data_IF_715454622827
#
_entry.id   IF_715454622827
#
_cell.length_a   1.000
_cell.length_b   1.000
_cell.length_c   1.000
_cell.angle_alpha   90.00
_cell.angle_beta   90.00
_cell.angle_gamma   90.00
#
_symmetry.space_group_name_H-M   'P 1'
#
loop_
_entity.id
_entity.type
_entity.pdbx_description
1 polymer ?
#
# COMPACT_ATOMS: atom_id res chain seq x y z
N UNK A 1 43.33 -14.09 0.77
CA UNK A 1 42.83 -13.33 2.42
C UNK A 1 41.76 -12.39 1.49
N UNK A 2 40.60 -12.67 1.78
CA UNK A 2 39.63 -11.83 1.11
C UNK A 2 39.36 -10.47 1.88
N UNK A 3 39.49 -9.45 1.80
CA UNK A 3 38.85 -8.28 2.77
C UNK A 3 37.74 -8.41 2.48
N UNK A 4 37.31 -7.95 4.09
CA UNK A 4 36.20 -8.18 4.58
C UNK A 4 36.04 -6.67 4.45
N UNK A 5 34.69 -6.25 3.23
CA UNK A 5 34.35 -5.35 3.37
C UNK A 5 33.52 -4.72 4.31
N UNK A 6 33.37 -3.43 5.65
CA UNK A 6 32.50 -3.20 6.36
C UNK A 6 30.85 -2.94 5.28
N UNK A 7 30.77 -4.30 6.01
CA UNK A 7 29.26 -4.28 5.11
C UNK A 7 28.41 -3.06 6.02
N UNK A 8 27.86 -2.31 4.98
CA UNK A 8 27.22 -1.45 4.30
C UNK A 8 25.40 -2.30 5.13
N UNK A 9 25.37 -1.81 5.78
CA UNK A 9 23.61 -2.06 6.62
C UNK A 9 22.82 -2.42 4.98
N UNK A 10 22.99 -3.89 5.14
CA UNK A 10 22.15 -4.47 4.01
C UNK A 10 20.34 -4.59 4.62
N UNK A 11 19.74 -3.61 3.23
CA UNK A 11 18.06 -3.49 3.73
C UNK A 11 17.37 -5.09 3.01
N UNK A 12 16.22 -4.84 3.62
CA UNK A 12 15.69 -6.54 3.29
C UNK A 12 14.33 -5.85 3.37
N UNK A 13 13.72 -6.83 2.34
CA UNK A 13 12.45 -6.55 2.23
C UNK A 13 11.19 -7.75 1.58
N UNK A 14 10.32 -7.64 1.69
CA UNK A 14 8.88 -8.34 1.16
C UNK A 14 8.61 -8.41 0.00
N UNK A 15 8.48 -9.29 -1.01
CA UNK A 15 7.40 -9.00 -2.15
C UNK A 15 6.32 -10.04 -2.04
N UNK A 16 4.76 -9.27 -2.34
CA UNK A 16 3.91 -9.83 -2.18
C UNK A 16 3.59 -10.48 -4.32
N UNK A 17 2.68 -11.08 -4.28
CA UNK A 17 2.85 -11.36 -5.77
C UNK A 17 1.66 -11.92 -5.86
N UNK A 18 0.26 -11.90 -7.42
CA UNK A 18 -0.36 -12.69 -8.21
C UNK A 18 0.47 -13.91 -8.41
N UNK A 19 -0.03 -15.02 -8.03
CA UNK A 19 0.23 -16.15 -8.40
C UNK A 19 -0.22 -17.82 -9.08
N UNK A 20 -1.74 -16.81 -9.29
CA UNK A 20 -2.55 -17.61 -9.92
C UNK A 20 -2.77 -17.15 -11.14
N UNK A 21 -2.97 -17.34 -12.25
CA UNK A 21 -3.17 -17.17 -13.93
C UNK A 21 -4.48 -15.52 -13.62
N UNK A 22 -4.12 -15.01 -14.34
CA UNK A 22 -2.48 -14.38 -15.21
C UNK A 22 -1.19 -14.69 -14.23
N UNK A 23 -0.97 -14.20 -13.41
CA UNK A 23 -0.39 -14.11 -12.19
C UNK A 23 0.88 -14.92 -12.33
N UNK A 24 2.09 -14.44 -12.40
CA UNK A 24 3.46 -15.37 -12.81
C UNK A 24 4.35 -15.53 -11.32
N UNK A 25 4.37 -14.56 -10.39
CA UNK A 25 4.77 -15.08 -9.15
C UNK A 25 4.36 -16.62 -8.24
N UNK A 26 5.23 -16.21 -7.58
CA UNK A 26 5.36 -18.28 -6.48
C UNK A 26 4.80 -17.73 -5.18
N UNK A 27 5.08 -17.13 -4.34
CA UNK A 27 4.32 -16.25 -3.32
C UNK A 27 4.96 -15.12 -2.36
N UNK A 28 5.45 -15.09 -1.60
CA UNK A 28 6.13 -14.27 -0.72
C UNK A 28 7.57 -14.62 -1.24
N UNK A 29 8.30 -13.28 -1.84
CA UNK A 29 9.55 -13.30 -1.58
C UNK A 29 10.47 -12.45 -0.96
N UNK A 30 11.13 -12.91 0.25
CA UNK A 30 12.18 -11.95 1.03
C UNK A 30 13.54 -11.95 0.11
N UNK A 31 13.71 -10.63 -0.19
CA UNK A 31 14.73 -9.94 -0.77
C UNK A 31 15.54 -9.06 -0.07
N UNK A 32 16.98 -8.65 -0.62
CA UNK A 32 17.79 -7.63 0.20
C UNK A 32 18.11 -6.79 -1.18
N UNK A 33 18.58 -5.43 -0.68
CA UNK A 33 18.55 -4.47 -1.19
C UNK A 33 20.24 -3.87 -0.95
N UNK A 34 21.38 -3.73 -1.64
CA UNK A 34 22.50 -3.05 -1.41
C UNK A 34 22.42 -1.69 -1.47
N UNK A 35 23.50 -0.97 -0.96
CA UNK A 35 23.55 0.64 -1.07
C UNK A 35 23.62 0.85 -2.41
N UNK A 36 24.15 0.04 -3.71
CA UNK A 36 24.39 0.30 -4.99
C UNK A 36 22.92 0.16 -5.54
N UNK A 37 22.05 -0.11 -4.79
CA UNK A 37 20.45 -0.80 -5.62
C UNK A 37 20.54 -2.04 -5.93
N UNK A 38 21.84 -2.71 -6.08
CA UNK A 38 21.59 -4.11 -6.59
C UNK A 38 20.65 -4.86 -5.27
N UNK A 39 19.79 -5.57 -6.20
CA UNK A 39 18.89 -6.76 -5.36
C UNK A 39 18.80 -7.77 -5.72
N UNK A 40 18.63 -8.88 -4.40
CA UNK A 40 18.88 -10.53 -4.56
C UNK A 40 17.37 -10.76 -3.89
N UNK A 41 17.03 -12.19 -4.29
CA UNK A 41 15.91 -13.43 -3.58
C UNK A 41 17.15 -13.72 -2.81
N UNK A 42 16.45 -14.18 -1.57
CA UNK A 42 17.02 -14.33 -0.66
C UNK A 42 16.31 -15.95 -0.32
N UNK A 43 14.75 -15.73 -0.19
CA UNK A 43 13.73 -17.03 -0.13
C UNK A 43 12.65 -16.98 -1.34
N UNK A 44 12.25 -17.57 -0.89
CA UNK A 44 10.40 -17.80 -2.11
C UNK A 44 9.75 -18.81 -0.72
N UNK A 45 8.35 -18.02 -0.05
CA UNK A 45 7.65 -18.55 0.75
C UNK A 45 6.24 -18.55 -0.40
N UNK A 46 6.04 -19.97 -0.46
CA UNK A 46 4.89 -20.41 -1.89
C UNK A 46 3.92 -21.39 -1.53
N UNK A 47 3.71 -21.30 0.10
CA UNK A 47 2.52 -22.08 1.00
C UNK A 47 1.39 -20.62 0.62
N UNK A 48 1.18 -19.43 0.21
CA UNK A 48 0.39 -18.65 0.08
C UNK A 48 -0.58 -18.46 -0.92
N UNK A 49 -1.74 -18.45 -1.31
CA UNK A 49 -2.41 -18.12 -3.04
C UNK A 49 -1.86 -16.56 -3.28
N UNK A 50 -1.96 -16.05 -3.94
CA UNK A 50 -2.25 -14.38 -4.27
C UNK A 50 -1.84 -13.34 -3.08
N UNK A 51 -0.90 -13.71 -2.50
CA UNK A 51 -0.25 -12.82 -1.38
C UNK A 51 0.00 -11.31 -1.96
N UNK A 52 -0.84 -10.35 -2.43
CA UNK A 52 -1.15 -9.35 -2.92
C UNK A 52 -0.79 -8.12 -2.83
N UNK A 53 -1.05 -8.27 -0.87
CA UNK A 53 -0.30 -7.39 -0.27
C UNK A 53 0.09 -8.08 1.34
N UNK A 54 1.35 -7.20 1.83
CA UNK A 54 1.87 -7.55 3.22
C UNK A 54 1.91 -6.71 3.79
N UNK A 55 1.82 -6.44 5.17
CA UNK A 55 2.15 -5.76 6.17
C UNK A 55 2.98 -6.47 7.22
N UNK A 56 4.27 -5.49 7.79
CA UNK A 56 4.76 -5.96 9.13
C UNK A 56 4.35 -5.54 9.99
N UNK A 57 4.64 -6.24 11.19
CA UNK A 57 5.11 -5.74 13.01
C UNK A 57 6.06 -6.27 12.87
N UNK A 58 6.91 -5.32 12.37
CA UNK A 58 8.34 -5.35 12.90
C UNK A 58 8.91 -5.52 14.02
N UNK A 59 9.04 -5.21 15.43
CA UNK A 59 9.25 -5.40 16.45
C UNK A 59 8.82 -6.84 17.04
N UNK A 60 7.68 -7.71 16.19
CA UNK A 60 7.59 -9.23 16.85
C UNK A 60 7.91 -10.44 15.98
N UNK A 61 8.32 -9.45 14.54
CA UNK A 61 8.83 -10.28 13.46
C UNK A 61 7.69 -11.03 12.25
N UNK A 62 6.77 -10.57 12.58
CA UNK A 62 5.67 -10.64 12.04
C UNK A 62 5.04 -10.51 10.64
N UNK A 63 4.86 -10.95 9.87
CA UNK A 63 4.12 -10.29 8.12
C UNK A 63 2.76 -11.12 8.55
N UNK A 64 1.55 -10.24 7.71
CA UNK A 64 0.40 -10.46 7.54
C UNK A 64 0.13 -10.28 6.45
N UNK A 65 -0.57 -11.42 5.13
CA UNK A 65 -0.72 -11.71 3.65
C UNK A 65 -2.00 -11.83 3.52
N UNK A 66 -2.74 -10.90 3.07
CA UNK A 66 -4.05 -11.28 2.39
C UNK A 66 -4.04 -12.62 1.40
N UNK A 67 -4.78 -13.56 0.98
CA UNK A 67 -4.96 -14.19 -0.16
C UNK A 67 -6.12 -13.58 -1.06
N UNK A 68 -5.76 -12.92 -2.39
CA UNK A 68 -6.64 -11.83 -2.77
C UNK A 68 -7.26 -13.24 -3.75
N UNK A 69 -8.47 -13.84 -3.39
CA UNK A 69 -9.41 -14.43 -3.88
C UNK A 69 -10.94 -14.24 -4.12
N UNK A 70 -11.41 -14.80 -4.65
CA UNK A 70 -12.91 -14.69 -4.63
C UNK A 70 -13.54 -15.65 -3.37
N UNK A 71 -14.99 -15.16 -2.95
CA UNK A 71 -15.36 -15.56 -1.25
C UNK A 71 -15.22 -16.95 -0.42
N UNK A 72 -15.33 -18.07 -1.67
CA UNK A 72 -14.65 -19.10 -1.01
C UNK A 72 -13.51 -19.71 -1.00
N UNK A 73 -12.32 -18.44 -1.21
CA UNK A 73 -11.41 -18.63 -0.86
C UNK A 73 -10.30 -17.94 -0.03
N UNK A 74 -10.95 -16.25 -0.62
CA UNK A 74 -10.60 -15.21 0.29
C UNK A 74 -10.25 -15.48 2.00
N UNK A 75 -8.83 -15.77 2.14
CA UNK A 75 -8.46 -15.64 3.44
C UNK A 75 -7.44 -14.32 3.84
N UNK A 76 -6.53 -14.78 5.08
CA UNK A 76 -5.81 -13.65 5.65
C UNK A 76 -4.37 -14.60 6.12
N UNK A 77 -3.47 -14.91 6.14
CA UNK A 77 -2.46 -15.28 7.16
C UNK A 77 -1.88 -14.22 7.97
N UNK A 78 -1.21 -14.97 8.60
CA UNK A 78 -0.31 -14.20 9.91
C UNK A 78 1.19 -15.48 9.94
N UNK A 79 2.21 -14.90 9.80
CA UNK A 79 3.52 -15.32 9.64
C UNK A 79 4.33 -14.59 10.18
N UNK A 80 5.24 -15.82 11.31
CA UNK A 80 6.72 -15.27 11.35
C UNK A 80 7.53 -15.18 10.92
N UNK A 81 8.90 -14.55 10.65
CA UNK A 81 10.34 -14.74 9.77
C UNK A 81 11.42 -14.72 11.07
N UNK A 82 12.58 -15.80 10.47
CA UNK A 82 13.26 -15.87 11.43
C UNK A 82 14.78 -14.49 10.99
N UNK A 83 15.90 -14.61 11.87
CA UNK A 83 16.81 -13.40 11.61
C UNK A 83 17.82 -13.34 10.13
N UNK A 84 17.58 -14.86 9.22
CA UNK A 84 17.81 -14.93 8.05
C UNK A 84 16.80 -14.72 7.11
N UNK A 85 15.40 -14.10 7.68
CA UNK A 85 14.43 -13.68 7.20
C UNK A 85 13.25 -15.07 5.98
N UNK A 86 13.41 -15.68 6.62
CA UNK A 86 12.83 -17.18 6.04
C UNK A 86 11.44 -16.53 7.21
N UNK A 87 9.94 -17.19 5.94
CA UNK A 87 8.77 -16.81 6.52
C UNK A 87 8.23 -18.42 6.95
N UNK A 88 7.56 -18.19 7.90
CA UNK A 88 6.99 -19.61 8.65
C UNK A 88 5.26 -19.10 8.84
N UNK A 89 4.12 -20.01 8.22
CA UNK A 89 2.92 -20.15 9.05
C UNK A 89 2.40 -20.46 10.12
N UNK A 90 2.00 -19.08 10.74
CA UNK A 90 1.27 -19.23 12.14
C UNK A 90 0.10 -19.80 11.62
N UNK A 91 -0.99 -18.94 11.36
CA UNK A 91 -2.29 -19.43 10.79
C UNK A 91 -2.63 -18.65 9.73
N UNK A 92 -3.83 -19.78 9.43
CA UNK A 92 -4.63 -18.40 8.30
C UNK A 92 -6.27 -18.51 8.36
N UNK A 93 -6.73 -17.31 8.36
CA UNK A 93 -8.38 -17.33 8.81
C UNK A 93 -9.26 -16.88 7.53
N UNK A 94 -10.46 -17.33 7.30
CA UNK A 94 -11.48 -16.99 6.48
C UNK A 94 -11.72 -15.83 6.18
N UNK A 95 -11.42 -14.97 5.40
CA UNK A 95 -12.00 -13.82 5.25
C UNK A 95 -13.47 -13.38 4.80
N UNK A 96 -14.37 -12.97 5.67
CA UNK A 96 -15.67 -12.73 4.85
C UNK A 96 -15.80 -11.97 3.87
N UNK A 97 -16.08 -11.82 2.65
CA UNK A 97 -15.96 -10.95 1.28
C UNK A 97 -15.53 -11.41 0.22
N UNK A 98 -14.57 -10.72 -0.87
CA UNK A 98 -13.81 -11.11 -2.10
C UNK A 98 -13.00 -10.47 -2.17
N UNK A 99 -11.78 -10.48 -2.86
CA UNK A 99 -10.63 -9.75 -3.22
C UNK A 99 -10.09 -9.01 -2.14
N UNK A 100 -9.94 -9.63 -1.04
CA UNK A 100 -8.93 -9.17 0.09
C UNK A 100 -7.85 -8.28 -0.27
N UNK A 101 -7.66 -7.25 -0.38
CA UNK A 101 -6.51 -6.10 -1.07
C UNK A 101 -5.70 -5.26 0.12
N UNK A 102 -5.67 -5.00 0.80
CA UNK A 102 -4.92 -3.97 1.41
C UNK A 102 -5.11 -4.66 3.14
N UNK A 103 -4.39 -4.29 4.14
CA UNK A 103 -4.29 -4.44 5.50
C UNK A 103 -3.74 -3.69 6.31
N UNK A 104 -4.35 -3.35 7.64
CA UNK A 104 -3.26 -2.25 8.39
C UNK A 104 -3.22 -2.53 10.07
N UNK A 105 -2.31 -2.76 10.34
CA UNK A 105 -2.51 -2.90 12.31
C UNK A 105 -2.64 -1.73 12.68
N UNK A 106 -3.55 -1.74 13.95
CA UNK A 106 -3.60 -0.53 14.80
C UNK A 106 -2.37 -0.24 15.70
N UNK A 107 -2.49 0.81 16.22
CA UNK A 107 -0.99 1.58 16.58
C UNK A 107 -0.63 0.67 18.04
N UNK A 108 -1.70 -0.19 18.20
CA UNK A 108 -1.38 -0.97 19.50
C UNK A 108 -0.64 -2.55 19.61
N UNK A 109 -1.16 -2.60 17.52
CA UNK A 109 -0.54 -4.07 17.32
C UNK A 109 -1.69 -5.38 17.85
N UNK A 110 -2.94 -4.66 18.66
CA UNK A 110 -3.79 -5.65 18.95
C UNK A 110 -5.34 -6.26 17.57
N UNK A 111 -4.94 -5.72 16.36
CA UNK A 111 -6.05 -5.90 15.77
C UNK A 111 -5.47 -5.33 14.52
N UNK A 112 -5.86 -6.96 13.48
CA UNK A 112 -5.44 -6.57 11.76
C UNK A 112 -6.69 -6.16 11.01
N UNK A 113 -7.20 -5.22 9.88
CA UNK A 113 -8.12 -4.99 9.31
C UNK A 113 -7.59 -5.26 8.15
N UNK A 114 -8.68 -5.81 7.48
CA UNK A 114 -8.86 -6.34 5.74
C UNK A 114 -9.88 -5.67 5.16
N UNK A 115 -9.44 -4.57 4.01
CA UNK A 115 -10.03 -4.72 3.55
C UNK A 115 -10.43 -5.04 1.79
N UNK A 116 -11.54 -5.70 1.13
CA UNK A 116 -11.86 -6.40 0.59
C UNK A 116 -12.43 -5.31 -0.35
N UNK A 117 -12.22 -5.23 -1.65
CA UNK A 117 -12.70 -4.71 -2.89
C UNK A 117 -13.70 -5.05 -3.60
N UNK A 118 -14.22 -6.46 -3.91
CA UNK A 118 -14.81 -6.69 -4.98
C UNK A 118 -16.16 -6.89 -4.05
N UNK A 119 -16.32 -7.48 -2.91
CA UNK A 119 -17.53 -7.03 -2.08
C UNK A 119 -17.56 -5.82 -1.30
N UNK A 120 -16.80 -4.93 -1.32
CA UNK A 120 -17.05 -3.43 -0.73
C UNK A 120 -16.88 -3.83 1.08
N UNK A 121 -16.54 -4.40 1.68
CA UNK A 121 -16.50 -4.46 3.16
C UNK A 121 -15.21 -4.42 3.86
N UNK A 122 -14.82 -4.16 4.94
CA UNK A 122 -14.06 -4.42 5.83
C UNK A 122 -13.94 -5.15 7.01
N UNK A 123 -13.28 -6.19 7.46
CA UNK A 123 -13.30 -7.16 8.46
C UNK A 123 -11.82 -6.88 9.72
N UNK A 124 -12.40 -7.23 10.65
CA UNK A 124 -11.61 -7.14 11.46
C UNK A 124 -11.12 -8.52 12.24
N UNK A 125 -9.49 -8.98 12.61
CA UNK A 125 -9.74 -9.81 13.79
C UNK A 125 -8.57 -9.34 14.95
N UNK A 126 -8.42 -10.10 16.02
CA UNK A 126 -7.70 -9.77 16.91
C UNK A 126 -6.16 -10.51 16.72
N UNK A 127 -5.27 -10.04 16.97
CA UNK A 127 -4.07 -10.61 16.68
C UNK A 127 -3.24 -10.98 18.47
N UNK A 128 -3.35 -12.13 18.31
CA UNK A 128 -2.94 -13.11 20.05
C UNK A 128 -1.33 -12.93 20.00
N UNK A 129 -0.89 -13.10 21.47
CA UNK A 129 0.46 -13.14 21.84
C UNK A 129 1.67 -13.62 21.06
N UNK A 130 1.30 -14.96 20.60
CA UNK A 130 1.96 -15.87 19.42
C UNK A 130 1.88 -15.08 18.19
N UNK A 131 1.12 -14.13 17.47
CA UNK A 131 0.86 -13.23 16.44
C UNK A 131 -0.05 -14.28 15.49
N UNK A 132 -0.92 -15.24 15.90
CA UNK A 132 -2.07 -15.63 15.16
C UNK A 132 -2.93 -14.79 15.38
N UNK A 133 -4.16 -14.67 14.03
CA UNK A 133 -5.06 -14.42 14.38
C UNK A 133 -6.52 -14.82 15.08
N UNK A 134 -6.95 -14.46 15.61
CA UNK A 134 -8.25 -15.05 16.02
C UNK A 134 -9.67 -15.13 15.32
N UNK A 135 -10.28 -15.46 15.73
CA UNK A 135 -11.57 -15.80 15.01
C UNK A 135 -12.08 -14.02 14.56
N UNK A 136 -12.95 -13.44 13.58
CA UNK A 136 -13.40 -12.53 13.23
C UNK A 136 -14.15 -12.20 14.50
N UNK A 137 -13.34 -10.43 14.50
CA UNK A 137 -14.18 -9.68 15.70
C UNK A 137 -15.12 -8.89 15.02
N UNK A 138 -14.77 -8.66 13.76
CA UNK A 138 -15.81 -7.50 12.91
C UNK A 138 -16.11 -7.77 11.62
N UNK A 139 -17.16 -7.27 10.95
CA UNK A 139 -16.89 -6.82 9.40
C UNK A 139 -18.06 -6.00 9.09
N UNK A 140 -17.71 -4.61 8.09
CA UNK A 140 -18.44 -3.70 8.10
C UNK A 140 -18.88 -3.59 6.73
N UNK A 141 -19.83 -3.74 6.68
CA UNK A 141 -20.50 -4.01 4.83
C UNK A 141 -20.70 -2.69 4.49
N UNK A 142 -20.04 -1.81 3.68
CA UNK A 142 -20.50 -0.57 3.12
C UNK A 142 -21.73 -0.17 1.86
N UNK A 143 -22.07 0.26 1.72
CA UNK A 143 -23.35 0.70 1.03
C UNK A 143 -23.10 1.96 -0.19
N UNK A 144 -23.48 1.94 -1.26
CA UNK A 144 -23.57 3.38 -2.27
C UNK A 144 -23.01 2.89 -3.31
N UNK A 145 -22.88 3.84 -4.56
CA UNK A 145 -22.13 3.66 -5.79
C UNK A 145 -21.77 4.95 -5.86
N UNK A 146 -21.31 5.29 -7.19
CA UNK A 146 -20.99 6.63 -8.04
C UNK A 146 -21.26 6.50 -9.23
N UNK A 147 -20.47 7.32 -10.05
CA UNK A 147 -21.12 7.99 -11.45
C UNK A 147 -20.01 6.88 -12.45
N UNK A 148 -19.31 6.00 -12.39
CA UNK A 148 -18.30 4.98 -13.34
C UNK A 148 -19.10 3.71 -13.03
N UNK A 149 -19.72 3.63 -13.84
CA UNK A 149 -21.33 2.39 -13.72
C UNK A 149 -20.40 0.91 -14.03
N UNK A 150 -18.98 1.31 -14.30
CA UNK A 150 -17.79 -0.24 -14.81
C UNK A 150 -17.14 -0.52 -13.31
N UNK A 151 -16.72 0.46 -12.60
CA UNK A 151 -16.04 0.68 -11.72
C UNK A 151 -16.47 0.37 -10.38
N UNK A 152 -17.78 1.57 -10.47
CA UNK A 152 -18.06 2.46 -9.15
C UNK A 152 -20.11 1.99 -9.21
N UNK A 153 -20.52 0.95 -9.21
CA UNK A 153 -21.63 -0.14 -9.82
C UNK A 153 -22.09 -0.36 -7.76
N UNK A 154 -21.08 -0.10 -6.79
CA UNK A 154 -21.41 -0.72 -5.53
C UNK A 154 -19.75 -0.35 -4.91
N UNK A 155 -19.92 -0.26 -3.70
CA UNK A 155 -18.61 -0.06 -2.27
C UNK A 155 -17.27 -0.31 -3.18
N UNK A 156 -16.53 -0.40 -3.14
CA UNK A 156 -15.09 -1.28 -3.33
C UNK A 156 -14.07 -0.50 -2.20
N UNK A 157 -13.83 -0.88 -1.02
CA UNK A 157 -13.75 -0.92 -0.10
C UNK A 157 -11.75 -1.16 -0.79
N UNK A 158 -10.79 -0.15 -0.54
CA UNK A 158 -9.34 -0.71 -1.21
C UNK A 158 -8.39 -0.64 -0.22
N UNK A 159 -8.41 0.44 0.82
CA UNK A 159 -7.26 0.37 1.92
C UNK A 159 -7.61 0.72 2.87
N UNK A 160 -6.96 0.48 3.86
CA UNK A 160 -7.57 0.92 5.65
C UNK A 160 -5.95 1.05 6.00
N UNK A 161 -6.33 2.18 6.66
CA UNK A 161 -5.12 3.16 7.65
C UNK A 161 -5.26 3.45 8.49
N UNK A 162 -4.50 3.02 10.22
CA UNK A 162 -4.82 4.15 11.41
C UNK A 162 -4.42 5.25 11.28
N UNK A 163 -5.19 6.30 11.51
CA UNK A 163 -4.23 7.85 11.70
C UNK A 163 -4.49 7.99 12.77
N UNK A 164 -4.07 9.27 13.21
CA UNK A 164 -4.14 10.08 14.89
C UNK A 164 -5.37 8.79 15.50
N UNK A 165 -5.10 9.33 16.97
CA UNK A 165 -5.75 8.69 17.77
C UNK A 165 -6.68 7.25 17.63
N UNK A 166 -5.55 6.58 16.90
CA UNK A 166 -6.14 4.87 16.82
C UNK A 166 -7.45 4.96 16.11
N UNK A 167 -8.04 5.91 15.36
CA UNK A 167 -9.18 5.57 14.22
C UNK A 167 -8.73 5.70 13.17
N UNK A 168 -9.50 4.28 12.75
CA UNK A 168 -9.06 3.88 11.48
C UNK A 168 -9.89 4.48 10.45
N UNK A 169 -9.21 4.75 8.96
CA UNK A 169 -9.96 5.66 7.42
C UNK A 169 -9.90 4.68 6.34
N UNK A 170 -10.65 4.73 5.96
CA UNK A 170 -10.84 3.74 4.71
C UNK A 170 -11.28 4.15 3.28
N UNK A 171 -9.87 4.14 2.56
CA UNK A 171 -10.42 4.55 0.84
C UNK A 171 -11.59 3.25 0.23
N UNK A 172 -12.72 4.13 0.03
CA UNK A 172 -14.14 3.36 -0.90
C UNK A 172 -13.82 4.06 -2.63
N UNK A 173 -13.41 3.27 -3.32
CA UNK A 173 -13.44 3.55 -4.37
C UNK A 173 -14.78 3.75 -5.34
N UNK A 174 -15.58 2.83 -4.34
CA UNK A 174 -16.73 2.67 -5.01
C UNK A 174 -18.04 3.54 -4.81
N UNK A 175 -17.75 3.68 -3.96
CA UNK A 175 -18.28 5.60 -3.27
C UNK A 175 -17.92 6.89 -3.34
N UNK A 176 -16.44 6.90 -3.35
CA UNK A 176 -15.72 8.41 -3.31
C UNK A 176 -15.77 8.35 -1.87
N UNK A 177 -15.62 7.82 -1.50
CA UNK A 177 -15.64 8.68 0.38
C UNK A 177 -14.12 7.84 0.79
N UNK A 178 -13.57 8.55 1.21
CA UNK A 178 -12.87 8.39 2.59
C UNK A 178 -13.68 8.23 4.06
N UNK A 179 -14.21 6.96 4.48
CA UNK A 179 -15.21 6.95 5.46
C UNK A 179 -13.96 6.49 7.07
N UNK A 180 -14.31 7.37 7.97
CA UNK A 180 -13.81 7.16 9.23
C UNK A 180 -14.76 6.38 10.22
N UNK A 181 -13.64 5.39 11.21
CA UNK A 181 -14.40 4.63 11.90
C UNK A 181 -13.79 4.55 13.64
N UNK A 182 -14.91 4.70 14.42
CA UNK A 182 -13.69 4.61 15.88
C UNK A 182 -13.79 3.21 16.44
N UNK A 183 -13.02 2.90 17.35
CA UNK A 183 -13.09 1.26 18.00
C UNK A 183 -14.14 1.56 18.96
N UNK A 184 -14.70 0.70 18.99
CA UNK A 184 -15.24 0.89 20.36
C UNK A 184 -15.69 -0.93 20.86
N UNK A 185 -15.89 -1.32 22.22
CA UNK A 185 -16.11 -2.57 22.24
C UNK A 185 -15.42 -4.09 21.30
N UNK A 186 -14.57 -4.01 21.10
CA UNK A 186 -14.03 -4.43 19.79
C UNK A 186 -14.54 -4.41 18.84
N UNK A 187 -15.55 -3.42 18.08
CA UNK A 187 -16.04 -3.49 16.77
C UNK A 187 -15.84 -1.81 16.35
N UNK A 188 -15.82 -1.60 15.18
CA UNK A 188 -15.64 -0.79 14.34
C UNK A 188 -16.94 0.06 13.89
N UNK A 189 -17.25 1.16 14.25
CA UNK A 189 -18.56 2.23 14.18
C UNK A 189 -17.71 3.28 13.42
N UNK A 190 -18.75 3.64 12.14
CA UNK A 190 -18.35 4.58 11.04
C UNK A 190 -18.96 5.81 11.93
N UNK A 191 -18.23 6.73 12.08
CA UNK A 191 -18.79 8.15 12.62
C UNK A 191 -18.13 9.14 11.82
N UNK A 192 -17.60 9.05 10.57
CA UNK A 192 -17.83 10.81 9.63
C UNK A 192 -17.16 9.38 8.14
N UNK A 193 -17.45 10.64 7.19
CA UNK A 193 -17.28 10.16 5.81
C UNK A 193 -17.07 11.50 5.08
N UNK A 194 -15.89 11.79 4.40
CA UNK A 194 -15.62 12.42 3.48
C UNK A 194 -15.74 12.44 2.11
N UNK A 195 -16.71 12.97 1.13
CA UNK A 195 -16.72 13.15 -0.14
C UNK A 195 -15.23 13.08 -0.90
N UNK A 196 -15.14 12.29 -1.81
CA UNK A 196 -14.13 13.13 -2.91
C UNK A 196 -14.82 13.60 -4.35
N UNK A 197 -14.44 13.53 -5.12
CA UNK A 197 -14.90 13.92 -6.18
C UNK A 197 -15.42 13.03 -7.11
N UNK A 198 -16.78 13.05 -7.57
CA UNK A 198 -17.33 11.88 -8.33
C UNK A 198 -16.89 11.43 -9.58
N UNK A 199 -15.97 9.91 -9.10
CA UNK A 199 -15.30 9.37 -10.49
C UNK A 199 -14.06 9.00 -10.30
N UNK A 200 -13.57 9.57 -9.09
CA UNK A 200 -12.49 9.50 -8.74
C UNK A 200 -11.52 8.33 -7.97
N UNK A 201 -12.70 7.65 -7.35
CA UNK A 201 -12.39 6.36 -7.09
C UNK A 201 -11.26 6.07 -5.96
N UNK A 202 -11.45 6.76 -4.95
CA UNK A 202 -10.29 6.19 -3.72
C UNK A 202 -9.72 5.48 -3.73
N UNK A 203 -8.39 5.12 -3.29
CA UNK A 203 -7.91 3.55 -3.31
C UNK A 203 -6.73 3.83 -2.52
N UNK A 204 -5.70 4.09 -2.77
CA UNK A 204 -4.47 3.84 -1.09
C UNK A 204 -4.48 5.89 -0.31
N UNK A 205 -4.08 5.12 0.53
CA UNK A 205 -3.44 6.67 1.47
C UNK A 205 -2.34 6.89 2.13
N UNK A 206 -2.12 8.10 2.76
CA UNK A 206 -0.87 8.14 3.78
C UNK A 206 -0.93 9.04 4.48
N UNK A 207 -0.73 9.42 5.65
CA UNK A 207 -1.08 10.41 6.54
C UNK A 207 0.66 11.26 6.62
N UNK A 208 0.46 12.38 6.51
CA UNK A 208 1.42 13.43 7.10
C UNK A 208 2.43 13.16 8.27
N UNK A 209 3.82 12.88 8.61
CA UNK A 209 4.40 12.50 9.91
C UNK A 209 3.79 12.68 10.93
N UNK A 210 3.24 14.06 11.27
CA UNK A 210 2.55 14.90 12.54
C UNK A 210 1.09 14.40 12.67
N UNK A 211 0.68 13.61 11.51
CA UNK A 211 -0.88 13.43 11.38
C UNK A 211 -2.12 14.34 11.14
N UNK A 212 -1.69 15.52 10.61
CA UNK A 212 -2.72 16.74 10.29
C UNK A 212 -3.17 16.62 9.04
N UNK A 213 -2.66 15.60 7.46
CA UNK A 213 -2.84 15.96 6.76
C UNK A 213 -2.64 14.08 6.21
N UNK A 214 -3.77 14.00 5.14
CA UNK A 214 -4.02 12.91 4.80
C UNK A 214 -4.01 12.94 3.07
N UNK A 215 -2.98 12.36 2.45
CA UNK A 215 -2.96 11.82 1.29
C UNK A 215 -3.52 11.12 0.72
N UNK A 216 -4.65 11.16 -0.27
CA UNK A 216 -5.57 10.06 -0.42
C UNK A 216 -4.80 10.03 -2.51
N UNK A 217 -4.77 8.99 -3.13
CA UNK A 217 -4.56 8.40 -4.10
C UNK A 217 -5.97 8.34 -4.97
N UNK A 218 -6.50 8.92 -5.98
CA UNK A 218 -7.36 8.29 -6.45
C UNK A 218 -7.10 7.83 -7.85
N UNK A 219 -7.72 6.30 -8.11
CA UNK A 219 -7.72 4.97 -9.23
C UNK A 219 -7.93 5.65 -10.51
N UNK A 220 -9.17 6.19 -10.32
CA UNK A 220 -9.88 6.51 -11.95
C UNK A 220 -9.88 7.58 -12.62
N UNK A 221 -9.04 8.63 -11.87
CA UNK A 221 -9.20 10.23 -12.62
C UNK A 221 -7.95 10.63 -12.42
N UNK A 222 -6.82 9.40 -11.79
CA UNK A 222 -5.43 9.66 -12.01
C UNK A 222 -5.05 11.15 -10.94
N UNK A 223 -5.99 11.11 -9.87
CA UNK A 223 -5.23 12.44 -8.88
C UNK A 223 -4.71 12.16 -7.69
N UNK A 224 -4.07 13.02 -6.79
CA UNK A 224 -3.63 12.99 -5.42
C UNK A 224 -4.72 13.77 -4.66
N UNK A 225 -5.63 13.37 -3.63
CA UNK A 225 -6.63 14.42 -2.72
C UNK A 225 -5.65 14.79 -1.37
N UNK A 226 -5.48 16.02 -1.22
CA UNK A 226 -5.04 16.65 -0.21
C UNK A 226 -6.53 16.96 0.84
N UNK A 227 -6.52 16.34 2.07
CA UNK A 227 -7.10 16.44 3.12
C UNK A 227 -6.04 17.18 4.41
N UNK A 228 -7.15 17.84 5.07
CA UNK A 228 -6.44 17.92 6.23
C UNK A 228 -7.42 17.37 7.01
N UNK A 229 -6.33 16.91 8.26
CA UNK A 229 -7.31 16.26 9.69
C UNK A 229 -6.97 17.28 10.40
N UNK A 230 -8.19 17.32 11.67
CA UNK A 230 -8.32 18.08 12.30
C UNK A 230 -9.75 17.61 13.45
N UNK A 231 -9.24 17.18 14.75
CA UNK A 231 -10.36 16.41 15.76
C UNK A 231 -11.24 15.59 15.50
N UNK A 232 -10.51 14.64 14.52
CA UNK A 232 -10.86 13.20 13.82
C UNK A 232 -12.23 13.48 13.01
N UNK A 233 -12.13 14.40 11.92
CA UNK A 233 -12.55 14.89 10.75
C UNK A 233 -11.48 15.17 9.73
N UNK A 234 -11.98 14.63 8.33
CA UNK A 234 -11.28 15.10 7.40
C UNK A 234 -12.16 16.12 6.20
N UNK A 235 -11.40 17.15 6.19
CA UNK A 235 -12.08 18.18 4.97
C UNK A 235 -10.97 18.16 4.14
N UNK A 236 -11.98 17.86 2.34
CA UNK A 236 -10.72 18.03 1.76
C UNK A 236 -10.30 19.45 0.72
N UNK A 237 -9.06 19.45 0.59
CA UNK A 237 -8.55 20.81 0.07
C UNK A 237 -8.41 21.28 -1.08
N UNK A 238 -7.48 20.22 -1.54
CA UNK A 238 -7.77 20.22 -3.46
C UNK A 238 -7.24 18.77 -3.30
N UNK A 239 -7.48 18.88 -5.19
CA UNK A 239 -6.81 17.40 -5.89
C UNK A 239 -6.06 17.92 -6.82
N UNK A 240 -4.94 17.34 -7.46
CA UNK A 240 -4.21 17.69 -8.34
C UNK A 240 -4.06 16.46 -9.63
N UNK A 241 -3.78 16.65 -10.65
CA UNK A 241 -3.38 15.19 -11.52
C UNK A 241 -2.12 15.25 -11.00
N UNK A 242 -1.94 13.43 -11.19
CA UNK A 242 -0.58 12.66 -11.19
C UNK A 242 0.05 12.66 -12.67
N UNK A 243 -0.53 13.50 -13.73
CA UNK A 243 -0.19 13.06 -15.46
C UNK A 243 0.13 14.56 -15.51
N UNK A 244 1.28 14.07 -16.62
CA UNK A 244 1.55 15.23 -17.52
C UNK A 244 0.26 16.35 -18.22
N UNK A 245 0.53 17.41 -18.42
CA UNK A 245 -0.85 17.87 -18.80
C UNK A 245 -1.13 17.42 -20.20
N UNK A 246 -0.05 16.91 -21.00
CA UNK A 246 0.27 16.74 -22.52
C UNK A 246 0.07 15.08 -22.51
N UNK A 247 -0.21 14.40 -21.56
CA UNK A 247 -0.70 12.76 -21.52
C UNK A 247 -2.23 12.88 -21.62
N UNK A 248 -2.84 11.88 -22.70
CA UNK A 248 -3.97 11.59 -23.19
C UNK A 248 -4.30 10.22 -23.08
N UNK A 249 -3.31 8.97 -23.42
CA UNK A 249 -3.38 7.59 -22.79
C UNK A 249 -4.56 7.50 -21.54
N UNK A 250 -4.82 6.11 -21.14
CA UNK A 250 -5.08 5.27 -20.09
C UNK A 250 -4.60 4.96 -19.18
N UNK A 251 -5.10 5.69 -17.64
CA UNK A 251 -3.44 5.88 -16.44
C UNK A 251 -4.97 5.66 -15.60
N UNK A 252 -4.28 4.74 -14.60
CA UNK A 252 -4.46 4.45 -13.10
C UNK A 252 -3.89 4.44 -11.89
N UNK A 253 -4.03 5.48 -11.14
CA UNK A 253 -3.15 5.68 -10.01
C UNK A 253 -3.34 4.34 -9.01
N UNK A 254 -2.06 4.37 -8.43
CA UNK A 254 -2.23 3.12 -7.89
C UNK A 254 -1.43 3.39 -6.07
N UNK A 255 -0.22 3.39 -5.80
CA UNK A 255 0.26 3.46 -4.70
C UNK A 255 0.42 4.50 -4.11
N UNK A 256 0.75 4.97 -3.06
CA UNK A 256 1.31 6.20 -1.98
C UNK A 256 2.29 6.16 -1.23
N UNK A 257 3.64 7.45 -1.15
CA UNK A 257 4.25 6.81 -0.07
C UNK A 257 4.05 8.99 0.02
N UNK A 258 5.06 8.79 1.59
CA UNK A 258 5.41 10.05 1.85
C UNK A 258 6.82 10.03 2.29
N UNK A 259 7.84 11.00 2.24
CA UNK A 259 8.91 11.21 2.39
C UNK A 259 8.93 11.55 3.79
N UNK A 260 9.93 10.71 4.57
CA UNK A 260 10.03 11.08 6.12
C UNK A 260 10.25 12.54 6.98
N UNK A 261 10.92 13.45 5.90
CA UNK A 261 10.69 14.88 6.03
C UNK A 261 9.13 15.75 6.03
N UNK A 262 8.30 14.57 5.56
CA UNK A 262 6.66 15.43 5.54
C UNK A 262 6.72 16.10 3.75
N UNK A 263 8.00 16.50 3.59
CA UNK A 263 7.91 17.27 2.24
C UNK A 263 6.90 17.10 0.57
N UNK A 264 7.72 15.64 0.97
CA UNK A 264 7.49 14.75 -0.48
C UNK A 264 6.46 13.79 -0.84
N UNK A 265 5.38 13.56 -1.75
CA UNK A 265 4.82 12.83 -1.63
C UNK A 265 5.00 12.10 -2.78
N UNK A 266 5.08 10.54 -3.03
CA UNK A 266 5.33 10.06 -4.39
C UNK A 266 3.82 9.20 -4.49
N UNK A 267 3.16 9.16 -5.93
CA UNK A 267 1.84 8.21 -5.99
C UNK A 267 2.44 7.77 -7.47
N UNK A 268 2.54 6.12 -7.16
CA UNK A 268 2.59 5.52 -8.74
C UNK A 268 1.06 5.64 -9.74
N UNK A 269 1.71 5.63 -11.26
CA UNK A 269 0.60 5.66 -12.22
C UNK A 269 0.88 4.58 -13.09
N UNK A 270 -0.25 3.32 -13.22
CA UNK A 270 -0.34 2.21 -14.15
C UNK A 270 -0.35 2.65 -15.14
N UNK A 271 -0.31 2.61 -16.59
CA UNK A 271 -0.58 3.06 -18.16
C UNK A 271 0.45 4.16 -18.34
N UNK A 272 0.60 5.26 -17.73
CA UNK A 272 1.99 6.07 -17.77
C UNK A 272 3.46 5.41 -17.04
N UNK A 273 2.75 4.79 -16.16
CA UNK A 273 3.76 3.67 -15.50
C UNK A 273 5.20 4.76 -15.20
N UNK A 274 4.70 5.65 -14.34
CA UNK A 274 5.83 6.45 -13.24
C UNK A 274 5.36 6.60 -12.42
N UNK A 275 6.34 7.23 -11.40
CA UNK A 275 6.42 7.89 -9.70
C UNK A 275 5.87 9.43 -10.36
N UNK A 276 4.38 9.33 -9.59
CA UNK A 276 4.71 11.61 -9.65
C UNK A 276 5.10 11.71 -8.44
N UNK A 277 6.35 12.75 -8.36
CA UNK A 277 7.05 13.09 -7.07
C UNK A 277 6.01 14.71 -6.92
N UNK A 278 5.78 14.90 -5.72
CA UNK A 278 4.87 16.06 -5.15
C UNK A 278 5.34 16.58 -4.39
N UNK A 279 6.19 17.93 -4.29
CA UNK A 279 6.24 18.44 -3.31
C UNK A 279 5.18 19.40 -2.83
N UNK A 280 5.15 18.65 -1.49
CA UNK A 280 4.49 19.38 -0.31
C UNK A 280 4.45 20.77 0.74
N UNK A 281 3.21 21.70 0.09
CA UNK A 281 3.75 22.96 0.88
C UNK A 281 2.86 22.98 2.08
N UNK A 282 3.34 22.48 3.42
CA UNK A 282 2.48 22.72 4.84
C UNK A 282 1.72 23.98 5.00
N UNK A 283 2.37 25.10 4.85
CA UNK A 283 2.12 26.39 4.87
C UNK A 283 0.92 26.98 3.95
N UNK A 284 1.06 26.94 2.60
CA UNK A 284 0.06 27.20 1.67
C UNK A 284 -1.05 26.05 1.24
N UNK A 285 -0.51 24.78 1.98
CA UNK A 285 -1.90 23.89 1.53
C UNK A 285 -1.53 23.43 0.40
N UNK A 286 -0.76 23.18 -0.56
CA UNK A 286 -0.57 22.81 -2.06
C UNK A 286 0.60 21.95 -2.25
N UNK A 287 -0.21 20.85 -3.29
CA UNK A 287 1.21 20.13 -4.07
C UNK A 287 1.19 20.48 -5.31
N UNK A 288 2.42 19.79 -5.36
CA UNK A 288 3.01 20.76 -6.69
C UNK A 288 3.65 19.67 -7.47
N UNK A 289 3.78 19.14 -8.87
CA UNK A 289 4.01 18.47 -9.27
C UNK A 289 5.51 18.89 -9.41
N UNK A 290 6.77 18.04 -9.32
CA UNK A 290 7.81 18.51 -9.35
C UNK A 290 9.02 17.35 -10.16
N UNK A 291 8.37 16.24 -10.75
CA UNK A 291 9.07 15.11 -11.46
C UNK A 291 7.60 14.16 -11.43
N UNK A 292 7.69 13.58 -12.72
CA UNK A 292 6.89 11.97 -13.30
C UNK A 292 8.50 11.76 -13.21
N UNK A 293 8.85 10.19 -12.69
CA UNK A 293 9.70 9.45 -12.68
C UNK A 293 9.40 8.31 -13.84
N UNK A 294 9.56 7.63 -14.68
CA UNK A 294 9.43 6.50 -15.64
C UNK A 294 9.80 5.31 -14.30
N UNK A 295 8.67 4.51 -14.62
CA UNK A 295 9.37 2.77 -13.67
C UNK A 295 9.82 1.84 -14.08
N UNK A 296 10.64 2.27 -15.80
CA UNK A 296 11.36 1.35 -16.55
C UNK A 296 10.18 0.46 -17.04
N UNK A 297 9.79 -0.03 -16.35
CA UNK A 297 8.70 -1.99 -16.11
C UNK A 297 7.49 -0.64 -16.69
N UNK A 298 6.33 -1.81 -16.21
CA UNK A 298 4.94 -1.54 -16.78
C UNK A 298 4.11 -1.92 -15.86
N UNK A 299 3.32 -1.16 -15.58
CA UNK A 299 1.62 -1.49 -14.51
C UNK A 299 2.41 -1.33 -12.86
N UNK A 300 3.05 -0.53 -12.12
CA UNK A 300 3.87 -0.14 -11.53
C UNK A 300 2.80 -0.31 -10.36
N UNK A 301 2.13 -1.18 -9.72
CA UNK A 301 1.23 -1.36 -8.43
C UNK A 301 1.54 -1.07 -7.62
N UNK A 302 2.77 -1.07 -7.19
CA UNK A 302 2.91 -0.76 -5.77
C UNK A 302 4.80 -0.36 -5.76
N UNK A 303 5.16 0.35 -4.74
CA UNK A 303 6.33 0.80 -4.27
C UNK A 303 6.92 1.19 -3.28
N UNK A 304 8.15 1.50 -2.28
CA UNK A 304 8.48 1.39 -1.11
C UNK A 304 9.77 2.10 -1.28
N UNK A 305 9.29 2.89 0.22
CA UNK A 305 10.87 3.79 0.25
C UNK A 305 11.61 3.08 0.98
N UNK A 306 13.19 2.69 1.17
CA UNK A 306 13.78 2.85 2.05
C UNK A 306 13.47 3.57 3.54
N UNK A 307 14.31 2.94 5.07
CA UNK A 307 14.17 3.30 6.11
C UNK A 307 14.72 4.78 6.15
N UNK A 308 15.98 5.18 5.81
CA UNK A 308 16.55 5.93 5.73
C UNK A 308 16.58 7.07 4.84
N UNK A 309 15.18 7.18 3.55
CA UNK A 309 14.47 7.65 2.42
C UNK A 309 15.86 7.94 1.23
N UNK A 310 16.69 7.24 1.48
CA UNK A 310 17.72 7.38 0.37
C UNK A 310 17.19 6.51 -0.55
N UNK A 311 16.54 5.55 -1.05
CA UNK A 311 16.55 4.54 -2.09
C UNK A 311 14.78 4.28 -2.47
N UNK A 312 14.67 4.06 -3.49
CA UNK A 312 12.61 3.53 -3.62
C UNK A 312 13.10 2.64 -4.57
N UNK A 313 12.04 1.25 -4.58
CA UNK A 313 11.96 0.25 -4.84
C UNK A 313 10.53 0.27 -5.57
N UNK A 314 10.19 0.02 -7.23
CA UNK A 314 9.30 0.04 -7.67
C UNK A 314 8.99 -1.35 -7.93
N UNK A 315 7.54 -2.18 -8.22
CA UNK A 315 7.49 -3.31 -8.31
C UNK A 315 6.29 -3.18 -9.52
N UNK A 316 6.55 -3.86 -10.64
CA UNK A 316 6.16 -3.61 -12.08
C UNK A 316 5.10 -4.76 -12.12
N UNK A 317 4.06 -4.53 -12.39
CA UNK A 317 3.25 -5.86 -12.54
C UNK A 317 3.10 -6.74 -13.52
N UNK A 318 3.28 -6.16 -15.00
CA UNK A 318 2.90 -6.57 -16.01
C UNK A 318 4.59 -6.89 -16.93
N UNK A 319 5.54 -5.90 -16.35
CA UNK A 319 6.63 -6.22 -16.51
C UNK A 319 7.45 -7.24 -15.79
N UNK A 320 6.88 -7.86 -14.66
CA UNK A 320 7.67 -8.88 -14.02
C UNK A 320 8.86 -8.63 -13.41
N UNK A 321 9.18 -7.35 -13.02
CA UNK A 321 10.34 -6.42 -12.48
C UNK A 321 10.22 -5.51 -11.41
N UNK A 322 11.23 -5.03 -10.86
CA UNK A 322 11.65 -3.82 -9.84
C UNK A 322 12.51 -3.64 -10.41
N UNK A 323 12.73 -2.23 -9.71
CA UNK A 323 13.82 -1.25 -10.23
C UNK A 323 13.96 -0.39 -8.90
N UNK A 324 15.08 -0.10 -8.97
CA UNK A 324 15.69 0.96 -7.65
C UNK A 324 15.96 1.87 -8.29
N UNK A 325 15.78 3.36 -7.31
CA UNK A 325 15.95 4.52 -7.74
C UNK A 325 16.90 5.16 -6.41
N UNK A 326 18.06 6.37 -6.61
CA UNK A 326 18.05 6.94 -5.67
C UNK A 326 17.44 8.05 -5.49
N UNK A 327 16.72 8.55 -4.50
CA UNK A 327 15.71 9.74 -3.79
C UNK A 327 17.14 10.79 -3.45
N UNK A 328 16.91 11.62 -3.72
CA UNK A 328 16.83 12.80 -3.46
C UNK A 328 16.03 13.54 -2.46
N UNK A 329 16.68 13.90 -1.07
CA UNK A 329 15.97 13.91 -0.04
C UNK A 329 15.47 15.31 -0.07
N UNK A 330 16.61 16.21 -0.63
CA UNK A 330 16.29 17.74 -0.81
C UNK A 330 15.12 18.21 -1.59
N UNK A 331 15.14 17.72 -2.81
CA UNK A 331 14.52 17.88 -3.89
C UNK A 331 13.14 16.86 -4.42
N UNK A 332 12.89 15.75 -3.52
CA UNK A 332 12.21 14.41 -3.97
C UNK A 332 12.32 14.07 -4.88
N UNK A 333 13.34 13.98 -5.87
CA UNK A 333 13.52 13.55 -6.69
C UNK A 333 14.31 12.20 -6.94
N UNK A 334 13.27 11.39 -7.78
CA UNK A 334 14.42 9.60 -8.15
C UNK A 334 15.36 9.83 -9.44
N UNK A 335 16.17 9.48 -8.95
CA UNK A 335 16.96 8.70 -10.34
C UNK A 335 17.09 7.24 -10.16
N UNK A 336 17.14 6.89 -11.57
CA UNK A 336 17.24 5.42 -11.51
C UNK A 336 18.65 4.66 -11.37
N UNK A 337 18.97 3.85 -10.47
CA UNK A 337 20.14 2.84 -10.39
C UNK A 337 21.12 2.49 -11.81
N UNK A 338 19.83 1.84 -12.44
CA UNK A 338 19.91 0.95 -13.25
C UNK A 338 19.57 -0.52 -12.76
N UNK A 339 19.28 -0.62 -11.34
CA UNK A 339 19.72 -2.04 -10.85
C UNK A 339 18.34 -2.85 -11.17
N UNK A 340 17.89 -3.79 -11.77
CA UNK A 340 16.50 -4.58 -11.41
C UNK A 340 16.88 -5.77 -10.96
N UNK A 341 15.71 -6.32 -10.61
CA UNK A 341 15.23 -7.84 -10.34
C UNK A 341 14.48 -8.10 -10.58
N UNK A 342 14.05 -9.73 -11.54
CA UNK A 342 12.83 -10.57 -12.03
C UNK A 342 12.19 -11.42 -10.74
N UNK A 343 10.65 -10.63 -10.87
CA UNK A 343 9.95 -11.15 -10.13
C UNK A 343 8.80 -11.40 -11.00
N UNK A 344 8.22 -12.68 -10.89
CA UNK A 344 6.83 -12.65 -11.26
C UNK A 344 5.53 -12.06 -10.80
N UNK A 345 4.89 -11.25 -11.64
CA UNK A 345 3.53 -10.33 -10.92
C UNK A 345 3.72 -9.35 -9.49
N UNK A 346 5.12 -8.83 -9.09
CA UNK A 346 4.85 -8.05 -7.87
C UNK A 346 3.95 -7.10 -8.10
N UNK A 347 3.39 -6.99 -6.98
CA UNK A 347 2.71 -6.05 -6.63
C UNK A 347 2.48 -5.26 -5.25
N UNK A 348 2.94 -5.51 -4.44
CA UNK A 348 3.19 -5.18 -2.86
C UNK A 348 5.21 -5.25 -2.92
N UNK A 349 5.48 -4.47 -2.15
CA UNK A 349 6.65 -4.07 -1.76
C UNK A 349 6.83 -3.23 -0.08
N UNK A 350 7.36 -4.40 0.58
CA UNK A 350 7.03 -4.40 1.99
C UNK A 350 8.63 -4.11 2.69
N UNK A 351 9.34 -2.83 2.95
CA UNK A 351 10.80 -3.13 3.83
C UNK A 351 10.79 -3.78 4.71
N UNK A 352 11.90 -4.13 5.71
CA UNK A 352 11.91 -4.77 6.94
C UNK A 352 12.31 -4.03 7.86
#
# INVERSE_FOLDING_TARGET
>A
MFEEFPKSELDIFFVGTYTVSPGKGEGIYSCSLEPDGSMRILEIFKAIPNPSYVILDRPNKRLYAVHEAGTDSAAVSALSYTDDYKLRLINTQKVPGSSPCHLALDPSGEYLTVANYSSGNVVMYGIEADGSLSELKDNVQHAGKSVNAARQEGPHAHSTVFGPEAKLWVADLGTDEVKGYGLAEGKLREDSSTKLAAGAGPRHMVFSPDGKYLFVVNELDSTVSLLRHQQGALSLLTSISTLPHDFTGESYCAAIRIHPNGKFVYASNRGHDSIAVLEFDEEAETLTPVQYASTIGNFPRDFALTHDAKMLITSNQHSHDLYSYNLNGETGKLEPTGEKLEIGSPVCVCMV
#
